data_IF_255337688940
#
_entry.id   IF_255337688940
#
_cell.length_a   1.000
_cell.length_b   1.000
_cell.length_c   1.000
_cell.angle_alpha   90.00
_cell.angle_beta   90.00
_cell.angle_gamma   90.00
#
_symmetry.space_group_name_H-M   'P 1'
#
loop_
_entity.id
_entity.type
_entity.pdbx_description
1 polymer ?
#
# COMPACT_ATOMS: atom_id res chain seq x y z
N UNK A 1 -20.30 -54.77 -7.88
CA UNK A 1 -19.45 -54.14 -8.47
C UNK A 1 -19.96 -52.83 -7.34
N UNK A 2 -18.85 -52.61 -6.20
CA UNK A 2 -18.72 -51.40 -5.53
C UNK A 2 -18.24 -49.95 -6.91
N UNK A 3 -18.90 -48.76 -6.31
CA UNK A 3 -18.67 -47.80 -7.12
C UNK A 3 -18.30 -46.92 -5.93
N UNK A 4 -16.87 -46.37 -5.79
CA UNK A 4 -16.57 -45.63 -4.58
C UNK A 4 -16.44 -44.44 -5.83
N UNK A 5 -16.67 -43.04 -4.04
CA UNK A 5 -15.95 -41.74 -4.99
C UNK A 5 -16.39 -40.93 -5.91
N UNK A 6 -17.16 -39.81 -4.57
CA UNK A 6 -16.57 -38.78 -4.39
C UNK A 6 -16.69 -37.84 -3.84
N UNK A 7 -16.51 -37.75 -2.56
CA UNK A 7 -16.68 -36.74 -1.42
C UNK A 7 -15.72 -36.08 -1.90
N UNK A 8 -17.13 -34.52 -1.96
CA UNK A 8 -16.79 -33.09 -2.19
C UNK A 8 -16.42 -32.83 -0.60
N UNK A 9 -14.83 -32.26 -0.81
CA UNK A 9 -14.45 -31.49 -0.01
C UNK A 9 -14.99 -30.70 0.16
N UNK A 10 -15.06 -30.23 1.71
CA UNK A 10 -15.34 -29.24 2.45
C UNK A 10 -14.73 -27.97 1.76
N UNK A 11 -15.72 -27.03 1.71
CA UNK A 11 -15.84 -25.58 1.43
C UNK A 11 -15.12 -24.66 2.25
N UNK A 12 -13.95 -24.48 2.65
CA UNK A 12 -12.91 -24.01 3.26
C UNK A 12 -13.47 -22.89 4.23
N UNK A 13 -14.08 -23.19 5.06
CA UNK A 13 -14.45 -22.60 6.06
C UNK A 13 -12.78 -21.57 6.53
N UNK A 14 -12.78 -20.36 5.79
CA UNK A 14 -12.14 -19.61 6.56
C UNK A 14 -12.11 -18.79 7.73
N UNK A 15 -11.65 -19.64 8.59
CA UNK A 15 -11.62 -19.16 10.25
C UNK A 15 -11.14 -18.54 10.39
N UNK A 16 -11.50 -17.13 10.20
CA UNK A 16 -11.08 -15.53 10.72
C UNK A 16 -10.77 -15.85 12.15
N UNK A 17 -9.81 -15.96 12.59
CA UNK A 17 -8.78 -15.69 13.62
C UNK A 17 -9.35 -14.49 14.32
N UNK A 18 -9.67 -14.76 15.46
CA UNK A 18 -10.43 -13.10 16.22
C UNK A 18 -8.72 -12.26 16.43
N UNK A 19 -8.87 -10.99 16.19
CA UNK A 19 -8.48 -9.79 16.38
C UNK A 19 -7.84 -10.56 17.59
N UNK A 20 -6.30 -10.27 17.93
CA UNK A 20 -5.30 -10.58 19.27
C UNK A 20 -6.11 -9.93 20.25
N UNK A 21 -6.95 -10.17 21.61
CA UNK A 21 -7.69 -9.54 22.23
C UNK A 21 -6.60 -7.98 22.79
N UNK A 22 -5.20 -8.25 22.75
CA UNK A 22 -4.25 -7.38 23.39
C UNK A 22 -4.65 -5.75 22.55
N UNK A 23 -4.18 -6.93 20.82
CA UNK A 23 -3.94 -6.10 19.51
C UNK A 23 -5.38 -5.18 19.55
N UNK A 24 -6.33 -5.74 19.58
CA UNK A 24 -7.41 -5.02 19.82
C UNK A 24 -7.89 -3.66 20.39
N UNK A 25 -7.52 -4.74 21.55
CA UNK A 25 -7.89 -3.36 23.14
C UNK A 25 -6.65 -2.14 22.58
N UNK A 26 -5.26 -2.46 22.11
CA UNK A 26 -4.48 -1.50 22.01
C UNK A 26 -4.93 -0.47 20.97
N UNK A 27 -5.28 -1.45 19.80
CA UNK A 27 -5.74 -0.29 18.46
C UNK A 27 -7.28 0.56 18.81
N UNK A 28 -7.99 -0.27 19.50
CA UNK A 28 -9.47 0.39 20.37
C UNK A 28 -8.87 1.98 21.21
N UNK A 29 -7.89 1.97 21.82
CA UNK A 29 -7.51 2.86 22.93
C UNK A 29 -6.16 3.63 22.25
N UNK A 30 -5.64 3.58 21.09
CA UNK A 30 -4.70 4.13 20.39
C UNK A 30 -5.34 5.00 18.60
N UNK A 31 -6.38 3.87 18.60
CA UNK A 31 -7.21 4.38 17.31
C UNK A 31 -8.66 4.70 17.29
N UNK A 32 -8.22 6.20 17.49
CA UNK A 32 -9.48 7.28 17.32
C UNK A 32 -10.44 7.23 15.84
N UNK A 33 -11.57 7.41 15.66
CA UNK A 33 -12.07 7.54 14.77
C UNK A 33 -11.38 9.05 13.41
N UNK A 34 -10.91 9.51 14.40
CA UNK A 34 -10.27 10.59 13.92
C UNK A 34 -8.93 10.39 13.00
N UNK A 35 -8.16 9.55 13.17
CA UNK A 35 -6.74 9.02 13.19
C UNK A 35 -6.81 8.56 11.23
N UNK A 36 -5.81 9.74 11.04
CA UNK A 36 -5.60 9.07 9.39
C UNK A 36 -4.25 7.98 9.21
N UNK A 37 -4.90 7.03 8.31
CA UNK A 37 -4.08 5.81 7.88
C UNK A 37 -3.53 6.31 6.69
N UNK A 38 -2.97 5.53 6.14
CA UNK A 38 -2.34 4.64 4.71
C UNK A 38 -2.30 3.90 4.58
N UNK A 39 -3.17 2.90 3.48
CA UNK A 39 -2.93 1.79 2.93
C UNK A 39 -2.11 1.66 2.15
N UNK A 40 -1.03 0.76 2.02
CA UNK A 40 0.13 0.83 1.28
C UNK A 40 -0.23 -0.86 0.02
N UNK A 41 -0.31 -0.88 -0.72
CA UNK A 41 0.15 -2.04 -2.03
C UNK A 41 0.50 -1.97 -3.48
N UNK A 42 1.27 -2.97 -3.85
CA UNK A 42 2.37 -2.60 -4.73
C UNK A 42 1.84 -3.51 -6.36
N UNK A 43 0.80 -2.22 -6.43
CA UNK A 43 0.35 -2.88 -7.88
C UNK A 43 1.61 -3.16 -9.19
N UNK A 44 1.58 -3.68 -9.83
CA UNK A 44 2.51 -4.25 -10.88
C UNK A 44 4.06 -3.47 -10.68
N UNK A 45 4.26 -3.67 -9.31
CA UNK A 45 5.81 -3.47 -9.05
C UNK A 45 5.79 -1.86 -8.44
N UNK A 46 4.41 -1.18 -8.64
CA UNK A 46 4.45 0.19 -8.33
C UNK A 46 3.69 0.32 -7.21
N UNK A 47 4.10 1.28 -5.86
CA UNK A 47 3.63 1.26 -4.52
C UNK A 47 2.50 2.00 -4.70
N UNK A 48 1.78 1.66 -4.47
CA UNK A 48 0.56 2.79 -4.30
C UNK A 48 0.09 3.27 -2.98
N UNK A 49 -0.07 4.71 -2.81
CA UNK A 49 0.13 4.69 -1.07
C UNK A 49 -1.91 5.29 -1.07
N UNK A 50 -2.80 4.96 -0.53
CA UNK A 50 -4.39 6.33 -0.77
C UNK A 50 -4.44 6.19 1.23
N UNK A 51 -4.96 7.22 1.12
CA UNK A 51 -5.41 7.50 2.48
C UNK A 51 -6.92 6.95 3.05
N UNK A 52 -6.76 6.44 4.30
CA UNK A 52 -7.72 5.57 4.94
C UNK A 52 -8.50 6.08 6.31
N UNK A 53 -9.39 6.13 6.39
CA UNK A 53 -10.13 6.50 7.53
C UNK A 53 -10.79 5.27 8.11
N UNK A 54 -10.47 4.91 9.46
CA UNK A 54 -11.18 3.72 10.15
C UNK A 54 -12.70 3.92 10.73
N UNK A 55 -13.76 3.11 10.05
CA UNK A 55 -14.91 3.54 10.22
C UNK A 55 -15.59 2.74 11.44
N UNK A 56 -14.87 1.61 11.55
CA UNK A 56 -15.44 0.20 12.13
C UNK A 56 -14.34 -0.52 12.71
N UNK A 57 -14.12 -0.64 14.09
CA UNK A 57 -13.82 -2.57 14.31
C UNK A 57 -14.51 -3.65 14.48
N UNK A 58 -14.57 -4.33 13.87
CA UNK A 58 -15.38 -5.38 14.47
C UNK A 58 -14.27 -6.39 15.08
N UNK A 59 -15.13 -7.74 15.14
CA UNK A 59 -14.19 -8.95 16.15
C UNK A 59 -13.43 -9.38 16.05
N UNK A 60 -13.37 -9.48 14.36
CA UNK A 60 -12.43 -10.38 13.35
C UNK A 60 -11.71 -9.28 12.43
N UNK A 61 -12.70 -8.62 12.27
CA UNK A 61 -12.18 -7.05 11.08
C UNK A 61 -12.57 -5.95 11.40
N UNK A 62 -11.30 -5.03 10.41
CA UNK A 62 -11.51 -3.43 10.76
C UNK A 62 -11.90 -3.55 8.90
N UNK A 63 -13.31 -1.85 9.21
CA UNK A 63 -13.53 -1.42 8.18
C UNK A 63 -13.18 -0.47 8.18
N UNK A 64 -12.28 0.04 7.10
CA UNK A 64 -11.84 1.14 6.89
C UNK A 64 -12.48 2.24 5.29
N UNK A 65 -12.77 3.43 5.38
CA UNK A 65 -13.12 3.97 4.14
C UNK A 65 -11.64 4.58 3.62
N UNK A 66 -11.54 4.35 2.18
CA UNK A 66 -10.57 4.89 1.38
C UNK A 66 -10.99 5.69 0.31
N UNK A 67 -10.00 6.63 -0.14
CA UNK A 67 -9.68 7.49 -1.33
C UNK A 67 -9.86 7.12 -3.01
N UNK A 68 -10.74 7.33 -3.39
CA UNK A 68 -11.03 6.78 -4.67
C UNK A 68 -10.19 7.41 -5.81
N UNK A 69 -9.94 7.22 -7.03
CA UNK A 69 -10.00 6.07 -7.98
C UNK A 69 -8.61 4.93 -7.80
N UNK A 70 -7.49 5.51 -6.73
CA UNK A 70 -6.17 4.68 -6.58
C UNK A 70 -6.29 3.35 -5.85
N UNK A 71 -7.14 3.63 -4.72
CA UNK A 71 -7.58 2.21 -4.01
C UNK A 71 -8.17 1.10 -5.11
N UNK A 72 -8.62 1.59 -6.00
CA UNK A 72 -9.24 0.11 -7.23
C UNK A 72 -8.12 -1.27 -7.38
N UNK A 73 -6.90 -1.30 -7.03
CA UNK A 73 -6.12 -1.89 -6.99
C UNK A 73 -6.23 -2.73 -5.79
N UNK A 74 -6.70 -2.71 -4.66
CA UNK A 74 -7.45 -3.38 -3.96
C UNK A 74 -8.34 -3.99 -3.99
N UNK A 75 -9.26 -4.32 -4.93
CA UNK A 75 -9.81 -5.45 -5.75
C UNK A 75 -8.92 -6.64 -6.31
N UNK A 76 -7.29 -6.65 -6.32
CA UNK A 76 -7.11 -7.67 -7.13
C UNK A 76 -6.07 -7.99 -6.01
N UNK A 77 -5.30 -7.29 -4.72
CA UNK A 77 -4.52 -7.43 -3.56
C UNK A 77 -5.05 -8.43 -2.94
N UNK A 78 -4.38 -9.69 -1.99
CA UNK A 78 -4.75 -10.05 -1.27
C UNK A 78 -4.76 -9.96 0.27
N UNK A 79 -3.41 -8.87 0.24
CA UNK A 79 -3.19 -7.79 1.79
C UNK A 79 -2.50 -6.66 1.64
N UNK A 80 -2.77 -6.07 2.16
CA UNK A 80 -2.23 -4.57 2.48
C UNK A 80 -1.58 -4.25 3.46
N UNK A 81 -0.71 -3.19 3.38
CA UNK A 81 0.09 -2.88 4.75
C UNK A 81 -0.91 -1.34 5.26
N UNK A 82 -1.61 -1.55 6.50
CA UNK A 82 -1.82 0.03 7.05
C UNK A 82 -0.71 0.70 8.00
N UNK A 83 -0.65 2.01 7.22
CA UNK A 83 0.40 2.95 8.53
C UNK A 83 -0.61 3.66 9.21
N UNK A 84 -0.05 3.22 10.52
CA UNK A 84 -0.41 4.13 11.53
C UNK A 84 0.55 5.86 11.50
N UNK A 85 0.26 6.58 10.66
CA UNK A 85 1.30 8.05 10.40
C UNK A 85 1.16 8.71 11.70
N UNK A 86 0.39 8.49 12.72
CA UNK A 86 0.03 9.41 13.83
C UNK A 86 1.52 8.48 15.06
N UNK A 87 1.40 7.40 15.17
CA UNK A 87 2.29 6.34 15.99
C UNK A 87 3.34 5.84 15.64
N UNK A 88 3.47 5.90 13.94
CA UNK A 88 4.79 5.43 13.39
C UNK A 88 4.61 3.61 13.11
N UNK A 89 3.91 2.92 13.65
CA UNK A 89 3.17 1.91 13.65
C UNK A 89 2.77 0.92 11.64
N UNK A 90 3.10 -0.03 11.50
CA UNK A 90 2.90 -0.73 10.46
C UNK A 90 2.02 -1.71 10.81
N UNK A 91 1.02 -2.35 10.36
CA UNK A 91 0.79 -3.73 10.66
C UNK A 91 0.23 -3.95 8.56
N UNK A 92 0.15 -5.66 8.84
CA UNK A 92 -0.27 -6.25 7.15
C UNK A 92 -1.32 -6.85 8.02
N UNK A 93 -2.07 -6.74 7.14
CA UNK A 93 -3.68 -7.09 6.92
C UNK A 93 -3.96 -7.80 5.34
N UNK A 94 -4.54 -8.96 6.28
CA UNK A 94 -4.97 -9.33 4.94
C UNK A 94 -6.87 -8.84 4.11
N UNK A 95 -7.12 -7.95 2.84
CA UNK A 95 -7.99 -8.15 2.18
C UNK A 95 -9.50 -9.21 1.97
N UNK A 96 -10.03 -8.95 2.95
CA UNK A 96 -11.55 -9.76 3.04
C UNK A 96 -12.00 -9.57 2.30
N UNK A 97 -12.91 -7.73 1.80
CA UNK A 97 -13.24 -7.06 0.82
C UNK A 97 -12.75 -5.99 0.31
N UNK A 98 -13.06 -5.21 -1.23
CA UNK A 98 -13.45 -4.23 -1.07
C UNK A 98 -14.71 -3.64 -1.85
N UNK A 99 -15.39 -2.74 -1.53
CA UNK A 99 -16.40 -2.36 -2.70
C UNK A 99 -16.52 -0.52 -2.93
N UNK A 100 -15.60 -0.76 -4.06
CA UNK A 100 -15.55 -0.08 -5.40
C UNK A 100 -16.38 1.50 -5.10
N UNK A 101 -17.46 1.12 -5.26
CA UNK A 101 -18.88 2.11 -5.01
C UNK A 101 -18.51 2.84 -4.18
N UNK A 102 -18.36 1.91 -2.63
CA UNK A 102 -18.48 2.99 -1.43
C UNK A 102 -17.23 3.31 -0.87
N UNK A 103 -16.20 2.80 -1.92
CA UNK A 103 -14.69 3.39 -1.34
C UNK A 103 -14.02 2.58 -0.16
N UNK A 104 -15.01 1.17 0.61
CA UNK A 104 -14.87 0.97 2.00
C UNK A 104 -13.95 -0.96 1.33
N UNK A 105 -13.34 -0.70 2.36
CA UNK A 105 -12.30 -2.17 2.77
C UNK A 105 -12.58 -2.72 4.20
N UNK A 106 -12.67 -4.06 4.07
CA UNK A 106 -12.52 -5.21 4.90
C UNK A 106 -11.18 -5.88 5.21
N UNK A 107 -10.44 -5.54 5.99
CA UNK A 107 -8.96 -5.57 6.66
C UNK A 107 -9.48 -6.95 7.95
N UNK A 108 -8.68 -8.14 7.72
CA UNK A 108 -8.58 -9.03 8.74
C UNK A 108 -6.92 -9.54 9.20
N UNK A 109 -6.60 -10.59 10.14
CA UNK A 109 -5.52 -11.22 10.20
C UNK A 109 -4.34 -9.97 10.72
N UNK A 110 -4.62 -9.23 11.17
CA UNK A 110 -3.42 -7.65 11.11
C UNK A 110 -2.52 -8.37 12.19
N UNK A 111 -1.18 -8.05 11.95
CA UNK A 111 -0.02 -8.64 12.12
C UNK A 111 1.02 -7.59 12.59
N UNK A 112 1.63 -7.28 13.50
CA UNK A 112 2.19 -6.08 13.55
C UNK A 112 3.90 -6.61 12.33
N UNK A 113 3.74 -5.82 11.65
CA UNK A 113 5.07 -5.78 10.61
C UNK A 113 6.30 -4.43 10.73
N UNK A 114 7.42 -5.08 11.05
CA UNK A 114 8.25 -4.12 10.74
C UNK A 114 9.00 -3.68 9.56
N UNK A 115 7.86 -4.26 7.96
CA UNK A 115 8.27 -3.66 7.02
C UNK A 115 7.39 -2.30 6.93
N UNK A 116 8.50 -1.73 7.93
CA UNK A 116 8.61 0.07 7.77
C UNK A 116 8.03 0.42 6.22
N UNK A 117 7.06 0.71 5.68
CA UNK A 117 7.12 1.96 4.72
C UNK A 117 7.36 2.92 5.30
N UNK A 118 8.11 3.23 6.28
CA UNK A 118 7.51 4.52 7.27
C UNK A 118 9.10 5.45 6.94
N UNK A 119 8.59 6.71 6.64
CA UNK A 119 9.83 7.65 6.97
C UNK A 119 11.27 7.41 6.84
N UNK A 120 12.06 7.28 5.86
CA UNK A 120 12.95 7.41 5.31
C UNK A 120 13.81 6.39 4.41
N UNK A 121 13.15 5.24 4.47
CA UNK A 121 13.90 4.42 3.24
C UNK A 121 12.68 3.82 2.23
N UNK A 122 12.38 4.73 1.66
CA UNK A 122 11.19 4.49 0.65
C UNK A 122 11.80 3.42 -0.44
N UNK A 123 10.99 2.34 -0.75
CA UNK A 123 11.28 1.58 -1.97
C UNK A 123 11.71 1.94 -2.97
N UNK A 124 13.08 2.09 -3.35
CA UNK A 124 13.76 2.65 -4.72
C UNK A 124 13.49 2.02 -5.82
N UNK A 125 12.72 2.01 -7.06
CA UNK A 125 13.36 0.94 -7.95
C UNK A 125 14.16 1.70 -8.80
N UNK A 126 15.61 0.93 -8.81
CA UNK A 126 16.59 1.43 -9.63
C UNK A 126 16.34 0.31 -10.95
N UNK A 127 16.35 0.77 -12.25
CA UNK A 127 16.79 0.14 -12.92
C UNK A 127 17.87 -0.62 -13.43
N UNK A 128 17.99 -1.67 -14.18
CA UNK A 128 19.74 -2.33 -14.67
C UNK A 128 20.26 -1.30 -15.63
N UNK A 129 19.77 -0.51 -15.95
CA UNK A 129 20.47 0.63 -16.13
C UNK A 129 19.82 1.91 -16.64
N UNK A 130 20.56 3.07 -16.45
CA UNK A 130 19.66 4.62 -16.56
C UNK A 130 18.89 4.53 -17.65
N UNK A 131 17.65 4.86 -17.35
CA UNK A 131 16.69 5.64 -18.82
C UNK A 131 17.12 6.84 -18.68
N UNK A 132 16.94 6.94 -20.30
CA UNK A 132 16.65 8.65 -20.68
C UNK A 132 15.08 9.14 -20.58
N UNK A 133 15.64 10.44 -20.03
CA UNK A 133 14.16 10.84 -19.65
C UNK A 133 14.08 12.40 -20.45
N UNK A 134 12.97 13.25 -20.38
CA UNK A 134 12.71 14.72 -20.40
C UNK A 134 11.91 15.10 -19.71
N UNK A 135 12.64 16.28 -18.96
CA UNK A 135 11.67 17.25 -17.87
C UNK A 135 11.18 17.94 -18.93
N UNK A 136 10.27 18.42 -18.74
CA UNK A 136 9.29 19.77 -19.27
C UNK A 136 8.61 20.20 -17.97
N UNK A 137 9.34 21.39 -18.21
CA UNK A 137 8.65 22.54 -17.56
C UNK A 137 8.28 23.89 -18.54
N UNK A 138 7.36 24.94 -18.17
CA UNK A 138 6.52 26.04 -18.91
C UNK A 138 7.92 26.78 -19.37
N UNK A 139 9.04 26.64 -19.30
CA UNK A 139 9.93 27.76 -19.67
C UNK A 139 11.16 26.78 -20.40
N UNK A 140 11.47 25.82 -19.81
CA UNK A 140 12.62 25.20 -20.45
C UNK A 140 12.21 23.19 -20.18
N UNK A 141 13.12 22.80 -21.20
CA UNK A 141 13.10 21.56 -21.25
C UNK A 141 14.53 20.78 -20.68
N UNK A 142 15.00 19.60 -19.98
CA UNK A 142 16.11 19.22 -19.97
C UNK A 142 15.92 17.79 -20.05
N UNK A 143 17.16 17.50 -20.70
CA UNK A 143 17.32 15.77 -20.70
C UNK A 143 18.18 15.07 -20.12
N UNK A 144 18.48 14.55 -19.32
CA UNK A 144 18.66 13.64 -18.14
C UNK A 144 18.68 12.08 -17.79
N UNK A 145 18.99 11.50 -17.48
CA UNK A 145 19.08 9.48 -17.38
C UNK A 145 18.24 9.53 -15.47
N UNK A 146 17.27 8.93 -15.55
CA UNK A 146 16.49 7.98 -14.56
C UNK A 146 16.83 7.06 -14.09
N UNK A 147 18.09 7.45 -12.95
CA UNK A 147 18.47 6.70 -11.55
C UNK A 147 17.64 5.30 -10.45
N UNK A 148 16.84 6.59 -10.28
CA UNK A 148 16.04 5.59 -9.71
C UNK A 148 14.28 6.69 -9.35
N UNK A 149 13.38 5.52 -9.12
CA UNK A 149 12.04 6.27 -8.52
C UNK A 149 11.59 5.47 -7.68
N UNK A 150 10.64 6.69 -6.59
CA UNK A 150 10.19 6.32 -5.43
C UNK A 150 9.04 6.59 -5.05
N UNK A 151 8.04 6.33 -4.16
CA UNK A 151 6.67 6.72 -3.93
C UNK A 151 6.78 8.17 -4.03
N UNK A 152 7.84 9.20 -3.35
CA UNK A 152 7.56 10.68 -3.42
C UNK A 152 8.70 11.71 -4.28
N UNK A 153 9.15 11.01 -5.19
CA UNK A 153 10.50 11.25 -5.97
C UNK A 153 11.08 10.35 -6.86
N UNK A 154 11.95 10.87 -7.95
CA UNK A 154 12.65 10.46 -8.64
C UNK A 154 14.28 11.26 -9.05
N UNK A 155 15.23 10.25 -9.24
CA UNK A 155 16.15 10.14 -8.92
C UNK A 155 16.73 10.68 -10.83
N UNK A 156 17.21 11.83 -10.86
CA UNK A 156 17.66 11.90 -12.34
C UNK A 156 19.24 12.64 -12.39
N UNK A 157 20.18 12.48 -13.16
CA UNK A 157 21.03 12.51 -13.47
C UNK A 157 20.72 13.59 -14.80
N UNK A 158 21.21 15.14 -14.92
CA UNK A 158 21.25 15.94 -15.61
C UNK A 158 23.00 16.01 -16.46
N UNK A 159 23.16 15.85 -17.46
CA UNK A 159 24.50 16.16 -18.24
C UNK A 159 24.00 17.57 -19.03
N UNK A 160 24.72 18.57 -17.82
CA UNK A 160 24.64 20.09 -17.90
C UNK A 160 25.22 20.24 -19.61
N UNK A 161 24.52 20.74 -20.61
CA UNK A 161 24.59 21.28 -21.65
C UNK A 161 25.33 22.63 -21.03
N UNK A 162 26.87 22.17 -21.51
CA UNK A 162 27.81 23.20 -21.01
C UNK A 162 27.70 25.15 -20.55
N UNK A 163 28.20 25.15 -19.75
CA UNK A 163 28.01 26.90 -19.64
C UNK A 163 29.01 27.68 -20.37
N UNK A 164 27.68 28.46 -21.27
CA UNK A 164 28.64 29.05 -22.72
C UNK A 164 29.54 30.07 -22.09
N UNK A 165 30.72 29.68 -23.07
CA UNK A 165 32.08 30.29 -22.23
C UNK A 165 31.95 31.98 -22.02
N UNK A 166 32.28 32.33 -21.05
CA UNK A 166 32.82 33.37 -20.14
C UNK A 166 33.45 34.70 -21.48
N UNK A 167 32.78 35.60 -22.14
CA UNK A 167 33.52 35.61 -22.53
C UNK A 167 34.26 36.92 -21.91
#
# INVERSE_FOLDING_TARGET
MENQGTNKLNCEESFLMPLHPQLKADLIKSWGVENAFELINVYKGLPLAYKATLETIGDHSLQMSVESPSSVCLSWENSTIILDIQHSLAFEARIVSYNIEKGMVELSDLTPTDRVFGFREMARVEPDQPIPVKISGEVHTVIGEMLDISLTGIGIQTHSLGDPPLK
#
